data_IF_578274920075
#
_entry.id   IF_578274920075
#
_cell.length_a   1.000
_cell.length_b   1.000
_cell.length_c   1.000
_cell.angle_alpha   90.00
_cell.angle_beta   90.00
_cell.angle_gamma   90.00
#
_symmetry.space_group_name_H-M   'P 1'
#
loop_
_entity.id
_entity.type
_entity.pdbx_description
1 polymer ?
#
# COMPACT_ATOMS: atom_id res chain seq x y z
N UNK A 1 2.89 -17.58 11.17
CA UNK A 1 2.27 -17.59 10.09
C UNK A 1 1.36 -16.44 9.48
N UNK A 2 -0.09 -16.59 10.01
CA UNK A 2 -0.96 -15.54 9.83
C UNK A 2 -0.37 -14.13 10.63
N UNK A 3 -0.24 -14.78 12.33
CA UNK A 3 0.41 -13.31 12.49
C UNK A 3 1.33 -12.77 12.12
N UNK A 4 2.43 -12.86 11.36
CA UNK A 4 3.43 -12.76 10.67
C UNK A 4 3.13 -11.95 9.67
N UNK A 5 2.16 -12.50 9.04
CA UNK A 5 1.56 -11.47 7.47
C UNK A 5 0.97 -10.88 7.73
N UNK A 6 -0.04 -10.58 9.12
CA UNK A 6 -0.72 -9.12 9.36
C UNK A 6 0.74 -8.31 9.98
N UNK A 7 1.00 -8.76 10.50
CA UNK A 7 2.53 -7.58 10.95
C UNK A 7 3.13 -6.79 9.83
N UNK A 8 3.54 -8.06 8.76
CA UNK A 8 3.96 -7.28 7.84
C UNK A 8 3.11 -7.09 6.98
N UNK A 9 2.13 -6.82 6.65
CA UNK A 9 0.94 -6.25 6.09
C UNK A 9 0.86 -4.59 6.15
N UNK A 10 0.73 -4.54 7.61
CA UNK A 10 0.78 -3.34 8.84
C UNK A 10 1.79 -2.91 8.28
N UNK A 11 2.87 -2.94 8.09
CA UNK A 11 4.32 -2.72 8.20
C UNK A 11 4.40 -1.88 6.48
N UNK A 12 3.77 -2.59 5.64
CA UNK A 12 3.51 -2.49 4.30
C UNK A 12 2.37 -1.03 4.05
N UNK A 13 1.29 -1.24 4.80
CA UNK A 13 0.41 -0.39 4.73
C UNK A 13 1.08 1.06 5.23
N UNK A 14 2.16 0.86 6.53
CA UNK A 14 2.29 2.30 7.21
C UNK A 14 3.05 2.84 6.25
N UNK A 15 4.16 2.42 5.79
CA UNK A 15 5.29 2.82 4.96
C UNK A 15 4.35 3.64 3.75
N UNK A 16 3.28 2.96 3.06
CA UNK A 16 2.78 4.08 1.81
C UNK A 16 2.25 5.06 2.48
N UNK A 17 1.61 4.91 3.47
CA UNK A 17 0.72 6.08 4.51
C UNK A 17 1.06 7.36 5.06
N UNK A 18 2.50 6.59 5.79
CA UNK A 18 3.76 7.28 5.71
C UNK A 18 3.96 8.81 4.30
N UNK A 19 4.43 7.77 3.72
CA UNK A 19 5.04 8.53 2.50
C UNK A 19 3.95 9.43 1.61
N UNK A 20 2.87 9.17 1.56
CA UNK A 20 1.60 9.98 0.99
C UNK A 20 1.72 11.15 1.87
N UNK A 21 0.95 10.62 3.23
CA UNK A 21 1.10 11.89 4.29
C UNK A 21 2.29 13.15 4.29
N UNK A 22 4.03 12.10 3.84
CA UNK A 22 4.73 13.13 4.02
C UNK A 22 4.67 14.17 2.66
N UNK A 23 4.35 13.50 1.49
CA UNK A 23 3.88 14.46 0.22
C UNK A 23 2.93 14.99 0.14
N UNK A 24 1.75 14.56 0.81
CA UNK A 24 0.55 16.32 1.01
C UNK A 24 0.80 16.25 1.92
N UNK A 25 1.72 16.84 3.11
CA UNK A 25 2.49 17.78 4.00
C UNK A 25 2.75 18.62 2.86
N UNK A 26 3.76 18.35 2.25
CA UNK A 26 4.97 18.89 1.60
C UNK A 26 4.13 20.21 0.85
N UNK A 27 2.74 19.45 0.01
CA UNK A 27 1.96 19.39 -1.00
C UNK A 27 0.96 20.88 0.37
N UNK A 28 1.25 20.95 1.36
CA UNK A 28 0.06 22.31 1.89
C UNK A 28 -1.38 21.71 2.37
N UNK A 29 -1.35 20.22 1.62
CA UNK A 29 -2.66 19.80 2.14
C UNK A 29 -2.66 18.15 2.96
N UNK A 30 -2.18 17.78 4.03
CA UNK A 30 -2.59 16.95 4.86
C UNK A 30 -3.60 15.96 4.38
N UNK A 31 -3.23 14.96 4.48
CA UNK A 31 -4.49 14.03 3.90
C UNK A 31 -5.00 13.49 3.07
N UNK A 32 -4.60 14.96 1.76
CA UNK A 32 -5.71 14.73 0.32
C UNK A 32 -5.63 13.60 0.02
N UNK A 33 -4.13 12.74 -0.24
CA UNK A 33 -4.09 11.78 -0.81
C UNK A 33 -5.32 10.83 -0.51
N UNK A 34 -5.32 10.31 0.82
CA UNK A 34 -6.27 8.82 1.30
C UNK A 34 -7.96 9.84 1.52
N UNK A 35 -8.05 11.21 1.20
CA UNK A 35 -9.35 11.77 0.89
C UNK A 35 -9.44 11.44 -1.20
N UNK A 36 -8.53 11.76 -1.77
CA UNK A 36 -8.59 11.29 -3.34
C UNK A 36 -9.15 10.07 -3.19
N UNK A 37 -8.05 9.07 -3.08
CA UNK A 37 -8.17 7.67 -3.06
C UNK A 37 -9.95 6.96 -2.38
N UNK A 38 -9.69 7.30 -1.54
CA UNK A 38 -11.27 7.21 -0.85
C UNK A 38 -12.84 7.87 -1.32
N UNK A 39 -12.60 8.96 -2.17
CA UNK A 39 -13.42 9.29 -3.12
C UNK A 39 -13.45 8.33 -4.48
N UNK A 40 -12.25 7.98 -4.74
CA UNK A 40 -12.12 7.23 -6.38
C UNK A 40 -12.86 6.05 -5.76
N UNK A 41 -12.60 5.18 -4.82
CA UNK A 41 -13.22 3.67 -4.13
C UNK A 41 -14.58 4.15 -3.93
N UNK A 42 -15.41 5.05 -3.05
CA UNK A 42 -16.46 5.11 -2.33
C UNK A 42 -17.35 5.28 -3.37
N UNK A 43 -16.94 6.45 -4.01
CA UNK A 43 -17.81 7.48 -4.88
C UNK A 43 -17.32 7.54 -6.26
N UNK A 44 -17.75 6.39 -6.79
CA UNK A 44 -18.02 6.36 -8.22
C UNK A 44 -18.19 7.52 -9.16
N UNK A 45 -18.29 8.31 -8.83
CA UNK A 45 -18.42 10.01 -9.84
C UNK A 45 -17.27 10.50 -9.23
N UNK A 46 -16.40 10.29 -9.48
CA UNK A 46 -14.93 11.18 -8.98
C UNK A 46 -14.46 12.10 -10.31
N UNK A 47 -15.53 12.92 -10.95
CA UNK A 47 -14.48 13.25 -12.34
C UNK A 47 -13.32 14.26 -12.22
N UNK A 48 -12.29 14.29 -12.90
CA UNK A 48 -10.75 14.93 -12.67
C UNK A 48 -11.18 16.02 -12.23
N UNK A 49 -11.87 17.14 -12.49
CA UNK A 49 -12.24 18.12 -12.66
C UNK A 49 -12.68 18.53 -10.93
N UNK A 50 -13.21 17.81 -10.25
CA UNK A 50 -14.02 17.42 -8.53
C UNK A 50 -12.66 17.18 -8.00
N UNK A 51 -12.18 15.82 -8.57
CA UNK A 51 -11.20 15.58 -7.59
C UNK A 51 -10.22 16.59 -7.14
N UNK A 52 -9.72 17.89 -7.52
CA UNK A 52 -8.93 18.71 -7.76
C UNK A 52 -9.26 19.74 -6.70
N UNK A 53 -10.88 20.02 -6.66
CA UNK A 53 -11.32 21.03 -5.59
C UNK A 53 -11.86 20.41 -4.53
N UNK A 54 -12.01 19.11 -4.52
CA UNK A 54 -12.66 18.59 -3.04
C UNK A 54 -11.92 19.33 -1.57
N UNK A 55 -12.37 19.22 -0.75
CA UNK A 55 -11.50 19.24 0.75
C UNK A 55 -11.59 18.13 1.25
N UNK A 56 -10.42 18.02 2.13
CA UNK A 56 -9.91 16.87 2.51
C UNK A 56 -11.04 16.56 3.41
N UNK A 57 -11.70 15.07 3.61
CA UNK A 57 -12.81 14.41 4.27
C UNK A 57 -12.33 13.92 5.11
N UNK A 58 -11.87 13.85 6.47
CA UNK A 58 -12.19 12.83 7.09
C UNK A 58 -12.66 11.28 7.82
N UNK A 59 -13.91 11.62 6.83
CA UNK A 59 -14.95 10.37 7.01
C UNK A 59 -14.16 9.43 5.84
N UNK A 60 -13.99 10.28 4.61
CA UNK A 60 -13.32 8.98 3.50
C UNK A 60 -11.65 9.15 3.78
N UNK A 61 -11.02 9.79 4.63
CA UNK A 61 -9.73 9.17 5.29
C UNK A 61 -9.61 7.87 5.75
N UNK A 62 -10.86 7.86 7.03
CA UNK A 62 -11.30 6.66 7.68
C UNK A 62 -11.31 5.01 7.20
N UNK A 63 -12.53 5.70 6.12
CA UNK A 63 -12.60 4.88 5.45
C UNK A 63 -11.47 4.04 4.85
N UNK A 64 -10.87 4.92 4.01
CA UNK A 64 -10.05 4.42 2.86
C UNK A 64 -8.83 4.09 3.88
N UNK A 65 -8.37 4.24 4.93
CA UNK A 65 -7.42 4.13 5.73
C UNK A 65 -7.86 2.57 6.37
N UNK A 66 -9.01 2.18 6.64
CA UNK A 66 -9.41 0.88 6.91
C UNK A 66 -9.08 -0.29 5.52
N UNK A 67 -9.80 0.10 5.02
CA UNK A 67 -9.43 -0.17 3.35
C UNK A 67 -8.58 -0.87 2.64
N UNK A 68 -7.63 0.15 2.89
CA UNK A 68 -6.45 0.08 2.50
C UNK A 68 -5.06 -1.05 3.55
N UNK A 69 -5.86 -0.97 4.93
CA UNK A 69 -5.30 -1.59 5.60
C UNK A 69 -5.47 -3.07 5.35
N UNK A 70 -6.36 -3.47 5.55
CA UNK A 70 -7.64 -4.62 5.00
C UNK A 70 -6.62 -5.16 3.58
N UNK A 71 -6.61 -4.56 2.32
CA UNK A 71 -5.62 -4.77 1.48
C UNK A 71 -4.21 -5.11 1.61
N UNK A 72 -3.20 -4.38 2.56
CA UNK A 72 -2.14 -4.99 2.97
C UNK A 72 -1.80 -6.10 4.17
N UNK A 73 -3.27 -6.03 4.90
CA UNK A 73 -3.14 -7.52 5.66
C UNK A 73 -2.94 -8.42 4.68
N UNK A 74 -4.19 -8.73 3.84
CA UNK A 74 -4.33 -9.50 2.79
C UNK A 74 -3.00 -10.14 2.17
N UNK A 75 -2.28 -8.97 1.51
CA UNK A 75 -1.50 -9.07 0.61
C UNK A 75 0.04 -9.90 1.95
N UNK A 76 0.10 -9.71 3.07
CA UNK A 76 1.18 -9.82 4.01
C UNK A 76 0.43 -11.35 4.43
N UNK A 77 -0.17 -11.74 4.84
CA UNK A 77 -0.93 -13.07 4.81
C UNK A 77 -0.59 -13.87 3.81
N UNK A 78 -1.59 -13.54 2.60
CA UNK A 78 -1.10 -14.25 0.91
C UNK A 78 0.64 -14.48 1.18
N UNK A 79 1.11 -13.33 1.16
CA UNK A 79 3.28 -13.18 1.25
C UNK A 79 3.39 -14.12 2.34
N UNK A 80 2.90 -14.42 3.38
CA UNK A 80 3.66 -15.32 4.31
C UNK A 80 3.10 -16.69 4.26
N UNK A 81 1.92 -17.00 3.52
CA UNK A 81 1.67 -18.39 3.33
C UNK A 81 2.48 -19.46 1.74
N UNK A 82 2.74 -18.06 0.75
CA UNK A 82 3.37 -18.91 -0.22
C UNK A 82 4.78 -18.90 0.27
N UNK A 83 5.53 -17.98 1.04
CA UNK A 83 6.82 -18.10 1.89
C UNK A 83 6.98 -19.36 2.87
N UNK A 84 6.12 -19.90 3.24
CA UNK A 84 5.97 -21.14 3.85
C UNK A 84 5.99 -22.22 2.92
N UNK A 85 4.78 -22.15 2.13
CA UNK A 85 4.35 -23.06 0.86
C UNK A 85 5.68 -23.53 0.02
N UNK A 86 6.19 -22.39 -0.79
CA UNK A 86 7.29 -22.30 -1.21
C UNK A 86 8.96 -23.17 -0.70
N UNK A 87 8.61 -22.79 0.27
CA UNK A 87 10.00 -23.28 1.23
C UNK A 87 10.91 -21.68 1.08
N UNK A 88 10.76 -20.77 0.16
CA UNK A 88 12.10 -19.59 -0.08
C UNK A 88 12.41 -19.24 0.86
N UNK A 89 13.46 -18.85 0.58
CA UNK A 89 13.87 -17.55 1.85
C UNK A 89 13.50 -16.37 1.17
N UNK A 90 12.71 -15.79 1.54
CA UNK A 90 12.56 -13.64 0.99
C UNK A 90 14.04 -12.97 1.00
N UNK A 91 14.97 -13.65 -0.02
CA UNK A 91 15.68 -12.54 -0.73
C UNK A 91 15.29 -10.97 -1.93
N UNK A 92 16.46 -10.28 -2.18
CA UNK A 92 16.25 -9.90 -3.17
C UNK A 92 15.43 -10.06 -4.40
N UNK A 93 15.31 -10.94 -5.14
CA UNK A 93 14.17 -11.79 -6.04
C UNK A 93 12.72 -10.99 -5.25
N UNK A 94 12.35 -11.94 -4.22
CA UNK A 94 10.96 -11.92 -3.58
C UNK A 94 10.58 -10.78 -3.54
N UNK A 95 11.61 -9.46 -3.08
CA UNK A 95 11.23 -8.14 -2.58
C UNK A 95 10.80 -7.52 -4.18
N UNK A 96 11.34 -7.85 -5.56
CA UNK A 96 11.43 -7.29 -6.66
C UNK A 96 9.65 -7.78 -6.90
N UNK A 97 9.97 -9.02 -6.72
CA UNK A 97 7.96 -9.82 -7.33
C UNK A 97 7.11 -9.21 -6.62
N UNK A 98 7.07 -8.89 -5.02
CA UNK A 98 6.36 -8.06 -3.87
C UNK A 98 6.30 -6.99 -4.81
N UNK A 99 6.92 -6.12 -5.18
CA UNK A 99 7.09 -4.77 -5.87
C UNK A 99 6.26 -4.86 -6.96
N UNK A 100 7.22 -5.30 -8.25
CA UNK A 100 5.64 -6.13 -9.58
C UNK A 100 4.59 -6.26 -9.26
N UNK A 101 4.25 -7.14 -8.39
CA UNK A 101 2.78 -7.31 -7.81
C UNK A 101 1.79 -6.06 -7.00
N UNK A 102 2.85 -5.72 -6.16
CA UNK A 102 2.23 -3.82 -6.00
C UNK A 102 1.72 -3.00 -6.96
N UNK A 103 2.82 -2.94 -7.71
CA UNK A 103 2.83 -1.60 -8.66
C UNK A 103 1.85 -2.18 -10.09
N UNK A 104 2.11 -3.88 -10.39
CA UNK A 104 0.79 -4.12 -11.11
C UNK A 104 -1.13 -3.91 -10.47
N UNK A 105 -0.47 -4.61 -9.67
CA UNK A 105 -1.87 -4.28 -8.80
C UNK A 105 -2.65 -2.71 -8.46
N UNK A 106 -1.71 -2.09 -8.16
CA UNK A 106 -2.23 -0.70 -8.05
C UNK A 106 -2.55 -0.28 -8.94
N UNK A 107 -1.91 -0.71 -10.45
CA UNK A 107 -2.36 0.25 -11.91
C UNK A 107 -3.74 -0.43 -12.41
N UNK A 108 -3.83 -1.65 -12.23
CA UNK A 108 -4.72 -2.41 -12.60
C UNK A 108 -5.87 -2.34 -12.08
N UNK A 109 -5.97 -1.51 -10.41
CA UNK A 109 -7.17 -1.74 -9.29
C UNK A 109 -7.73 -0.19 -9.79
N UNK A 110 -6.52 0.93 -10.21
CA UNK A 110 -6.78 2.05 -10.57
C UNK A 110 -7.14 2.31 -11.61
N UNK A 111 -6.89 1.68 -12.78
CA UNK A 111 -7.61 1.60 -14.19
C UNK A 111 -9.43 1.15 -13.98
N UNK A 112 -9.04 0.11 -13.30
CA UNK A 112 -10.97 -0.87 -13.17
C UNK A 112 -11.55 0.18 -12.48
N UNK A 113 -11.12 0.82 -11.07
CA UNK A 113 -11.87 1.46 -9.96
C UNK A 113 -11.71 3.43 -10.11
N UNK A 114 -10.85 3.41 -10.25
CA UNK A 114 -10.13 5.01 -10.09
C UNK A 114 -9.22 5.34 -11.32
N UNK A 115 -9.48 5.08 -12.33
CA UNK A 115 -8.37 6.21 -13.77
C UNK A 115 -8.47 7.02 -13.54
N UNK A 116 -9.11 8.27 -12.84
CA UNK A 116 -8.42 9.51 -12.76
C UNK A 116 -7.72 9.45 -11.43
N UNK A 117 -7.56 8.72 -10.91
CA UNK A 117 -6.07 8.47 -9.52
C UNK A 117 -5.15 8.22 -10.17
N UNK A 118 -4.58 7.97 -11.69
CA UNK A 118 -3.34 7.85 -12.57
C UNK A 118 -2.93 8.95 -12.73
N UNK A 119 -3.65 10.17 -12.61
CA UNK A 119 -3.61 11.33 -13.38
C UNK A 119 -2.97 12.32 -12.47
N UNK A 120 -3.65 11.73 -11.01
CA UNK A 120 -3.71 12.72 -9.73
C UNK A 120 -2.42 12.57 -9.00
N UNK A 121 -1.96 11.17 -8.93
CA UNK A 121 -0.79 11.24 -8.41
C UNK A 121 0.39 10.39 -9.30
N UNK A 122 1.12 11.26 -8.68
CA UNK A 122 2.71 11.30 -9.87
C UNK A 122 3.15 9.95 -10.17
N UNK A 123 3.74 9.08 -10.90
CA UNK A 123 4.17 7.85 -11.01
C UNK A 123 5.13 7.83 -10.69
N UNK A 124 6.24 8.85 -10.16
CA UNK A 124 7.29 8.08 -9.28
C UNK A 124 6.22 8.32 -7.44
N UNK A 125 5.83 9.07 -7.20
CA UNK A 125 5.17 9.01 -5.72
C UNK A 125 4.76 7.54 -5.70
N UNK A 126 3.87 6.90 -6.44
CA UNK A 126 2.96 5.55 -6.66
C UNK A 126 4.35 4.34 -6.11
N UNK A 127 5.48 4.84 -6.95
CA UNK A 127 6.64 3.91 -7.10
C UNK A 127 7.21 3.43 -5.77
N UNK A 128 7.75 5.22 -5.57
CA UNK A 128 8.58 5.05 -4.27
C UNK A 128 7.23 4.25 -3.16
N UNK A 129 5.99 4.84 -2.69
CA UNK A 129 5.09 3.51 -1.98
C UNK A 129 5.19 2.15 -1.53
N UNK A 130 5.12 1.84 -3.16
CA UNK A 130 5.23 0.17 -3.62
C UNK A 130 6.48 -0.15 -3.13
N UNK A 131 7.69 0.29 -3.35
CA UNK A 131 9.19 0.27 -3.32
C UNK A 131 8.91 -0.08 -1.40
N UNK A 132 8.52 1.32 -0.54
CA UNK A 132 8.90 1.01 0.85
C UNK A 132 7.88 -0.02 1.33
N UNK A 133 6.77 -0.73 0.79
CA UNK A 133 6.11 -1.48 0.98
C UNK A 133 6.67 -2.31 0.73
N UNK A 134 6.92 -2.91 -0.23
CA UNK A 134 7.83 -4.40 -0.64
C UNK A 134 8.49 -4.55 -0.39
N UNK A 135 9.92 -3.58 -0.08
CA UNK A 135 10.92 -3.33 1.64
C UNK A 135 10.58 -3.70 2.91
N UNK A 136 9.56 -2.97 3.44
CA UNK A 136 8.81 -2.89 4.48
C UNK A 136 8.60 -5.09 4.90
N UNK A 137 7.67 -5.31 3.98
CA UNK A 137 7.08 -6.47 4.13
C UNK A 137 8.22 -7.55 3.60
N UNK A 138 9.19 -7.42 3.27
CA UNK A 138 10.07 -8.82 2.50
C UNK A 138 10.84 -8.41 3.77
N UNK A 139 11.80 -7.22 4.35
CA UNK A 139 12.66 -7.26 5.13
C UNK A 139 11.82 -7.54 6.45
N UNK A 140 10.70 -7.45 6.55
CA UNK A 140 10.33 -8.33 7.98
C UNK A 140 10.33 -9.69 8.06
N UNK A 141 9.58 -10.73 6.87
CA UNK A 141 10.22 -11.78 6.72
C UNK A 141 11.48 -12.20 6.55
N UNK A 142 12.34 -11.36 6.27
CA UNK A 142 14.05 -11.64 5.97
C UNK A 142 14.49 -11.28 7.72
N UNK A 143 14.40 -10.36 8.27
CA UNK A 143 14.88 -10.06 9.73
C UNK A 143 14.09 -11.52 10.78
N UNK A 144 13.03 -11.89 10.73
CA UNK A 144 12.56 -12.80 11.70
C UNK A 144 13.00 -13.93 11.26
N UNK A 145 13.40 -14.52 10.12
CA UNK A 145 14.19 -15.22 9.90
C UNK A 145 15.34 -15.65 10.29
N UNK A 146 16.17 -14.65 10.56
CA UNK A 146 17.89 -14.48 10.78
C UNK A 146 17.54 -14.15 12.44
N UNK A 147 16.10 -14.09 13.22
CA UNK A 147 16.25 -14.26 14.35
C UNK A 147 16.34 -16.05 14.87
N UNK A 148 17.54 -16.22 16.07
CA UNK A 148 17.51 -17.71 16.13
C UNK A 148 16.28 -17.72 16.89
N UNK A 149 15.61 -19.36 16.76
CA UNK A 149 14.93 -19.62 17.92
C UNK A 149 15.35 -19.91 18.99
N UNK A 150 14.75 -18.97 19.94
CA UNK A 150 15.23 -19.00 21.49
C UNK A 150 13.75 -20.14 21.85
N UNK A 151 14.44 -21.41 22.10
CA UNK A 151 14.25 -22.57 22.90
C UNK A 151 13.32 -22.50 23.54
#
# INVERSE_FOLDING_TARGET
>A
MYRDGIIAGLLGAAGVAVWFLVLDVIGGKPLLTPTILGVAVFRRRADADLLQTIPVSLELVVMFTFAHILVFVAIGVVTSLLLTVAGQHPGFVFGLLLLFVLESGFNAAAAVFAEPVLRMLSWPSVFVANLLAAAAISGYFWLRRRAPSRR
#
